data_IF_104800155148
#
_entry.id   IF_104800155148
#
_cell.length_a   1.000
_cell.length_b   1.000
_cell.length_c   1.000
_cell.angle_alpha   90.00
_cell.angle_beta   90.00
_cell.angle_gamma   90.00
#
_symmetry.space_group_name_H-M   'P 1'
#
loop_
_entity.id
_entity.type
_entity.pdbx_description
1 polymer ?
#
# COMPACT_ATOMS: atom_id res chain seq x y z
N UNK A 1 22.29 -10.73 -5.89
CA UNK A 1 21.48 -10.82 -4.76
C UNK A 1 21.73 -11.54 -3.45
N UNK A 2 22.17 -11.20 -2.15
CA UNK A 2 22.76 -11.74 -1.08
C UNK A 2 21.93 -12.14 -0.30
N UNK A 3 21.84 -13.54 0.04
CA UNK A 3 20.76 -13.89 1.11
C UNK A 3 21.07 -13.77 2.32
N UNK A 4 19.78 -13.04 2.86
CA UNK A 4 20.24 -12.94 4.30
C UNK A 4 20.13 -13.81 5.08
N UNK A 5 21.13 -14.33 5.58
CA UNK A 5 21.02 -15.83 6.18
C UNK A 5 19.91 -15.38 7.68
N UNK A 6 19.06 -16.15 8.05
CA UNK A 6 18.44 -15.97 9.04
C UNK A 6 16.99 -14.90 9.54
N UNK A 7 16.11 -14.80 8.40
CA UNK A 7 15.18 -14.35 8.63
C UNK A 7 13.89 -15.54 9.36
N UNK A 8 13.42 -15.51 10.77
CA UNK A 8 12.19 -15.80 11.61
C UNK A 8 11.31 -15.78 11.30
N UNK A 9 10.10 -16.12 10.59
CA UNK A 9 8.69 -15.67 10.32
C UNK A 9 8.39 -16.17 11.59
N UNK A 10 7.56 -15.05 12.25
CA UNK A 10 7.08 -14.88 13.66
C UNK A 10 5.61 -15.36 13.35
N UNK A 11 5.33 -14.59 12.19
CA UNK A 11 3.68 -14.70 11.64
C UNK A 11 3.75 -14.06 10.46
N UNK A 12 2.99 -15.10 9.53
CA UNK A 12 2.47 -14.85 8.40
C UNK A 12 0.99 -14.84 8.25
N UNK A 13 0.19 -13.91 7.52
CA UNK A 13 -1.31 -13.97 7.09
C UNK A 13 -1.79 -15.19 6.60
N UNK A 14 -2.18 -16.32 6.54
CA UNK A 14 -2.67 -17.83 6.15
C UNK A 14 -3.41 -17.52 4.74
N UNK A 15 -4.23 -15.92 4.61
CA UNK A 15 -5.03 -15.83 3.70
C UNK A 15 -5.32 -14.14 3.53
N UNK A 16 -4.57 -13.97 2.42
CA UNK A 16 -3.57 -12.61 2.18
C UNK A 16 -5.56 -11.79 1.23
N UNK A 17 -6.21 -12.71 0.69
CA UNK A 17 -7.27 -12.41 0.23
C UNK A 17 -8.48 -12.65 0.90
N UNK A 18 -8.45 -12.36 2.17
CA UNK A 18 -9.45 -12.59 3.09
C UNK A 18 -9.58 -11.25 3.56
N UNK A 19 -11.37 -10.63 3.30
CA UNK A 19 -11.69 -9.13 3.87
C UNK A 19 -11.37 -9.65 5.80
N UNK A 20 -11.57 -10.84 6.00
CA UNK A 20 -11.23 -10.68 7.37
C UNK A 20 -9.79 -10.05 8.60
N UNK A 21 -9.01 -9.98 7.21
CA UNK A 21 -7.57 -9.60 7.62
C UNK A 21 -7.16 -7.88 7.10
N UNK A 22 -8.36 -7.33 6.48
CA UNK A 22 -8.43 -5.64 5.68
C UNK A 22 -8.70 -4.98 6.57
N UNK A 23 -7.98 -4.20 7.57
CA UNK A 23 -8.51 -2.92 8.51
C UNK A 23 -8.58 -1.61 7.80
N UNK A 24 -10.08 -1.43 7.96
CA UNK A 24 -10.30 -0.42 7.44
C UNK A 24 -9.92 0.71 8.00
N UNK A 25 -8.90 2.04 7.40
CA UNK A 25 -8.22 2.72 8.48
C UNK A 25 -9.16 3.78 7.91
N UNK A 26 -9.98 4.32 7.17
CA UNK A 26 -11.15 5.53 6.86
C UNK A 26 -12.44 5.09 5.83
N UNK A 27 -13.46 5.42 5.82
CA UNK A 27 -14.82 5.10 5.47
C UNK A 27 -15.14 6.86 4.75
N UNK A 28 -15.29 6.96 3.42
CA UNK A 28 -16.05 8.14 3.22
C UNK A 28 -17.65 8.27 2.48
N UNK A 29 -18.40 9.06 2.86
CA UNK A 29 -19.44 8.84 2.08
C UNK A 29 -19.41 10.01 0.85
N UNK A 30 -18.90 9.75 -0.23
CA UNK A 30 -18.73 10.81 -1.36
C UNK A 30 -18.12 10.09 -2.49
N UNK A 31 -18.50 10.43 -3.85
CA UNK A 31 -18.00 9.76 -4.99
C UNK A 31 -16.77 9.65 -5.04
N UNK A 32 -16.02 8.41 -5.65
CA UNK A 32 -14.92 9.10 -5.70
C UNK A 32 -14.86 9.82 -7.28
N UNK A 33 -13.53 10.54 -6.89
CA UNK A 33 -12.84 11.28 -8.06
C UNK A 33 -11.62 11.32 -8.11
N UNK A 34 -10.59 11.48 -8.95
CA UNK A 34 -9.27 11.88 -9.15
C UNK A 34 -9.14 12.88 -8.49
N UNK A 35 -9.29 14.08 -7.99
CA UNK A 35 -8.70 14.85 -7.34
C UNK A 35 -8.78 14.37 -5.74
N UNK A 36 -9.82 13.09 -5.42
CA UNK A 36 -10.29 12.90 -3.88
C UNK A 36 -9.37 11.68 -3.60
N UNK A 37 -8.78 11.29 -4.38
CA UNK A 37 -8.60 9.96 -4.88
C UNK A 37 -6.76 9.90 -4.73
N UNK A 38 -6.52 11.02 -5.37
CA UNK A 38 -4.74 11.53 -5.26
C UNK A 38 -4.50 12.26 -3.70
N UNK A 39 -5.63 12.97 -3.44
CA UNK A 39 -5.26 13.37 -2.02
C UNK A 39 -5.29 12.68 -1.00
N UNK A 40 -6.14 11.63 -0.54
CA UNK A 40 -5.90 10.59 0.04
C UNK A 40 -4.76 9.59 0.06
N UNK A 41 -4.88 9.09 -1.44
CA UNK A 41 -2.68 8.57 -1.30
C UNK A 41 -1.64 9.51 -0.81
N UNK A 42 -1.94 10.44 -1.08
CA UNK A 42 -0.62 11.45 -0.75
C UNK A 42 -0.75 11.60 1.16
N UNK A 43 -2.27 12.12 1.71
CA UNK A 43 -2.74 12.02 3.07
C UNK A 43 -1.46 10.86 3.78
N UNK A 44 -2.01 9.26 3.50
CA UNK A 44 -2.00 8.10 3.89
C UNK A 44 -0.13 7.36 3.43
N UNK A 45 0.58 8.55 2.47
CA UNK A 45 1.27 8.24 2.71
C UNK A 45 2.43 9.35 3.31
N UNK A 46 2.40 10.35 3.58
CA UNK A 46 2.84 11.73 4.85
C UNK A 46 2.89 10.84 6.20
N UNK A 47 1.28 9.86 6.34
CA UNK A 47 1.23 9.20 7.36
C UNK A 47 2.33 7.77 7.71
N UNK A 48 2.61 7.26 6.54
CA UNK A 48 3.58 5.97 6.19
C UNK A 48 5.06 6.66 6.36
N UNK A 49 5.21 7.49 6.10
CA UNK A 49 6.51 8.22 6.10
C UNK A 49 7.01 9.14 7.26
N UNK A 50 5.97 9.08 8.47
CA UNK A 50 6.00 9.75 9.88
C UNK A 50 6.05 8.99 10.70
N UNK A 51 5.63 7.82 10.52
CA UNK A 51 5.35 6.18 11.12
C UNK A 51 6.66 5.94 12.23
N UNK A 52 6.43 5.69 13.42
CA UNK A 52 6.78 5.76 14.85
C UNK A 52 7.22 4.22 14.83
N UNK A 53 8.08 3.66 15.39
CA UNK A 53 8.39 2.32 15.56
C UNK A 53 6.91 2.01 16.90
N UNK A 54 6.52 0.85 16.98
CA UNK A 54 5.88 0.40 17.84
C UNK A 54 5.99 -0.34 19.06
N UNK A 55 5.72 0.45 20.41
CA UNK A 55 6.68 -0.38 21.61
C UNK A 55 5.95 -1.25 22.05
N UNK A 56 6.13 -2.46 22.18
CA UNK A 56 4.95 -3.45 22.80
C UNK A 56 5.87 -4.29 24.14
N UNK A 57 4.84 -4.35 25.07
CA UNK A 57 5.95 -5.19 26.39
C UNK A 57 4.52 -6.03 26.46
N UNK A 58 5.34 -7.25 26.04
CA UNK A 58 4.65 -8.93 26.52
C UNK A 58 5.71 -9.79 27.30
N UNK A 59 5.14 -10.27 28.11
CA UNK A 59 5.45 -10.99 29.38
C UNK A 59 6.91 -10.37 30.10
N UNK A 60 6.76 -9.07 30.72
CA UNK A 60 7.63 -8.45 31.06
C UNK A 60 9.07 -8.16 29.99
N UNK A 61 9.29 -8.09 28.78
CA UNK A 61 10.33 -7.92 27.83
C UNK A 61 9.38 -6.37 27.26
N UNK A 62 10.42 -6.03 26.67
CA UNK A 62 9.85 -4.44 25.07
C UNK A 62 10.46 -5.15 24.15
N UNK A 63 9.43 -4.32 23.27
CA UNK A 63 9.79 -4.86 21.76
C UNK A 63 9.75 -4.06 21.11
N UNK A 64 10.65 -3.71 20.05
CA UNK A 64 10.23 -2.78 18.80
C UNK A 64 9.36 -3.28 17.22
N UNK A 65 8.16 -2.90 16.89
CA UNK A 65 8.20 -3.16 15.83
C UNK A 65 8.39 -2.05 15.10
N UNK A 66 9.19 -2.60 13.53
CA UNK A 66 8.95 -1.31 12.74
C UNK A 66 8.02 -1.65 11.22
N UNK A 67 7.11 -0.72 11.35
CA UNK A 67 6.59 -0.97 10.05
C UNK A 67 6.53 -0.61 8.85
N UNK A 68 6.59 -1.46 7.72
CA UNK A 68 6.77 -1.13 6.13
C UNK A 68 5.22 -1.24 5.51
N UNK A 69 4.70 -0.15 5.24
CA UNK A 69 4.09 -0.37 4.33
C UNK A 69 3.90 -0.15 3.06
N UNK A 70 3.02 -0.74 1.91
CA UNK A 70 3.01 -0.20 0.32
C UNK A 70 1.65 -0.35 0.41
N UNK A 71 1.52 0.60 -0.81
CA UNK A 71 0.01 0.76 -1.32
C UNK A 71 0.30 -0.05 -2.62
N UNK A 72 -0.13 -1.14 -2.31
CA UNK A 72 -0.47 -2.47 -3.55
C UNK A 72 -2.16 -2.66 -4.27
N UNK A 73 -3.01 -2.44 -2.94
CA UNK A 73 -4.34 -2.60 -2.76
C UNK A 73 -4.94 -1.67 -3.82
N UNK A 74 -4.70 -1.15 -5.02
CA UNK A 74 -4.97 0.21 -5.82
C UNK A 74 -5.58 -0.72 -6.99
N UNK A 75 -6.40 -0.42 -7.50
CA UNK A 75 -6.96 -0.55 -8.37
C UNK A 75 -6.12 0.25 -9.82
N UNK A 76 -6.12 -0.34 -11.38
CA UNK A 76 -5.68 0.44 -12.30
C UNK A 76 -5.74 1.50 -12.84
N UNK A 77 -7.31 1.91 -12.33
CA UNK A 77 -8.22 3.69 -12.47
C UNK A 77 -7.55 4.13 -12.13
N UNK A 78 -7.52 4.08 -10.30
CA UNK A 78 -6.27 4.89 -9.34
C UNK A 78 -4.91 4.91 -9.52
N UNK A 79 -4.20 4.00 -10.42
CA UNK A 79 -3.05 3.85 -10.40
C UNK A 79 -2.62 4.89 -11.66
N UNK A 80 -3.77 4.64 -13.00
CA UNK A 80 -3.39 5.63 -13.87
C UNK A 80 -4.09 7.46 -13.31
N UNK A 81 -4.72 7.57 -12.43
CA UNK A 81 -4.96 9.04 -11.72
C UNK A 81 -4.03 9.02 -11.05
N UNK A 82 -2.87 8.35 -10.53
CA UNK A 82 -1.93 8.75 -9.41
C UNK A 82 -0.24 9.82 -10.55
N UNK A 83 -0.54 8.38 -11.61
CA UNK A 83 0.61 8.45 -12.16
C UNK A 83 0.70 9.15 -13.87
N UNK A 84 -0.74 10.26 -13.42
CA UNK A 84 -1.34 11.14 -14.50
C UNK A 84 -1.19 10.42 -15.72
N UNK A 85 -1.82 9.17 -16.02
CA UNK A 85 -1.77 8.60 -16.75
C UNK A 85 -3.07 8.46 -17.36
N UNK A 86 -3.73 9.23 -18.43
CA UNK A 86 -5.20 9.92 -19.24
C UNK A 86 -6.15 8.80 -20.12
N UNK A 87 -5.39 7.74 -20.18
CA UNK A 87 -5.67 6.50 -20.96
C UNK A 87 -5.43 5.30 -20.19
N UNK A 88 -6.82 4.56 -20.21
CA UNK A 88 -6.89 3.60 -19.55
C UNK A 88 -6.38 2.50 -20.08
N UNK A 89 -5.61 2.60 -22.19
CA UNK A 89 -5.10 1.81 -22.54
C UNK A 89 -3.53 2.40 -22.62
N UNK A 90 -3.11 2.96 -22.10
CA UNK A 90 -2.18 3.17 -21.88
C UNK A 90 -1.45 2.48 -20.17
N UNK A 91 0.02 1.85 -20.57
CA UNK A 91 0.46 0.97 -19.17
C UNK A 91 1.01 2.41 -18.33
N UNK A 92 0.30 2.54 -17.21
CA UNK A 92 0.77 3.65 -16.18
C UNK A 92 2.25 3.28 -15.56
N UNK A 93 2.80 1.95 -15.90
CA UNK A 93 4.54 1.71 -15.38
C UNK A 93 5.49 2.31 -16.57
N UNK A 94 4.73 1.68 -17.90
CA UNK A 94 6.01 1.54 -18.92
C UNK A 94 5.68 2.94 -20.40
N UNK A 95 4.49 2.92 -19.76
CA UNK A 95 3.62 4.31 -20.69
C UNK A 95 3.69 3.70 -22.22
N UNK A 96 3.61 2.36 -22.16
CA UNK A 96 3.34 1.93 -23.94
C UNK A 96 1.95 1.85 -24.26
N UNK A 97 1.62 2.44 -25.66
CA UNK A 97 0.31 2.29 -26.23
C UNK A 97 -0.06 1.07 -26.76
N UNK A 98 -1.14 0.64 -26.70
CA UNK A 98 -1.68 -0.73 -27.67
C UNK A 98 -1.43 -0.77 -28.79
N UNK A 99 -0.60 0.55 -29.51
CA UNK A 99 -0.15 0.18 -30.90
C UNK A 99 1.16 0.11 -31.34
N UNK A 100 2.24 -0.65 -31.03
CA UNK A 100 3.46 -1.39 -32.19
C UNK A 100 3.12 -2.91 -32.26
N UNK A 101 2.74 -3.29 -33.65
CA UNK A 101 3.43 -4.27 -34.19
C UNK A 101 4.47 -3.86 -35.19
#
# INVERSE_FOLDING_TARGET
MSKLKNKIILWQNPRSSSVRYCRPIRLHFKKETTELSTQEIDNIQEQINNLQKTEVCVAGRTFFVTQQMALTMLDGKICNAVTSTTSAQKCYICNATTWRQ
#
